data_IF_766309693586
#
_entry.id   IF_766309693586
#
_cell.length_a   1.000
_cell.length_b   1.000
_cell.length_c   1.000
_cell.angle_alpha   90.00
_cell.angle_beta   90.00
_cell.angle_gamma   90.00
#
_symmetry.space_group_name_H-M   'P 1'
#
loop_
_entity.id
_entity.type
_entity.pdbx_description
1 polymer ?
#
# COMPACT_ATOMS: atom_id res chain seq x y z
N UNK A 1 -4.74 -16.97 1.98
CA UNK A 1 -3.98 -16.08 1.57
C UNK A 1 -2.89 -15.03 2.86
N UNK A 2 -1.69 -15.25 3.13
CA UNK A 2 -1.63 -14.82 4.41
C UNK A 2 -1.43 -13.24 4.77
N UNK A 3 -1.93 -13.03 6.42
CA UNK A 3 -2.27 -11.62 6.66
C UNK A 3 -1.59 -11.75 8.27
N UNK A 4 -1.23 -11.09 8.52
CA UNK A 4 -0.74 -10.43 9.91
C UNK A 4 -1.85 -9.63 10.27
N UNK A 5 -1.90 -9.67 12.46
CA UNK A 5 -2.57 -9.08 12.67
C UNK A 5 -1.79 -8.64 14.19
N UNK A 6 -2.22 -7.50 14.42
CA UNK A 6 -1.37 -6.99 15.71
C UNK A 6 -2.66 -6.41 16.49
N UNK A 7 -2.36 -5.67 17.53
CA UNK A 7 -3.21 -5.36 18.64
C UNK A 7 -3.93 -4.30 17.91
N UNK A 8 -2.86 -3.06 16.69
CA UNK A 8 -3.40 -1.99 16.12
C UNK A 8 -3.85 -2.02 14.71
N UNK A 9 -3.08 -3.23 14.01
CA UNK A 9 -2.71 -3.04 12.34
C UNK A 9 -3.32 -4.25 11.90
N UNK A 10 -3.37 -4.32 10.66
CA UNK A 10 -3.69 -5.64 9.74
C UNK A 10 -2.90 -5.81 9.01
N UNK A 11 -1.81 -6.83 8.35
CA UNK A 11 -1.02 -6.39 7.30
C UNK A 11 -1.95 -7.44 6.34
N UNK A 12 -1.78 -6.94 4.86
CA UNK A 12 -2.93 -7.90 3.96
C UNK A 12 -2.31 -7.15 2.97
N UNK A 13 -2.62 -7.99 1.54
CA UNK A 13 -2.52 -7.63 0.56
C UNK A 13 -3.55 -6.63 -0.19
N UNK A 14 -2.96 -5.56 -0.84
CA UNK A 14 -3.72 -4.59 -1.43
C UNK A 14 -4.75 -5.13 -2.43
N UNK A 15 -6.12 -4.35 -1.92
CA UNK A 15 -7.39 -4.42 -2.89
C UNK A 15 -8.06 -3.41 -3.72
N UNK A 16 -8.57 -3.64 -4.47
CA UNK A 16 -8.87 -2.55 -5.27
C UNK A 16 -9.60 -0.98 -5.01
N UNK A 17 -9.94 -1.41 -4.22
CA UNK A 17 -10.57 -0.34 -3.10
C UNK A 17 -9.42 0.78 -2.20
N UNK A 18 -8.41 -0.11 -1.73
CA UNK A 18 -7.54 0.76 -1.08
C UNK A 18 -7.12 1.70 -2.72
N UNK A 19 -7.06 1.71 -3.89
CA UNK A 19 -6.43 2.70 -5.03
C UNK A 19 -6.96 3.98 -4.36
N UNK A 20 -7.52 4.39 -4.08
CA UNK A 20 -7.94 5.79 -3.71
C UNK A 20 -7.08 6.46 -2.02
N UNK A 21 -7.10 5.79 -1.43
CA UNK A 21 -6.16 6.02 -0.57
C UNK A 21 -4.81 6.51 -0.33
N UNK A 22 -4.33 4.73 -1.31
CA UNK A 22 -3.37 4.62 -1.69
C UNK A 22 -2.28 5.93 -2.52
N UNK A 23 -3.22 6.09 -3.43
CA UNK A 23 -3.12 7.28 -4.09
C UNK A 23 -2.79 8.52 -4.00
N UNK A 24 -3.73 8.54 -2.74
CA UNK A 24 -3.09 9.80 -1.45
C UNK A 24 -2.14 9.86 -0.76
N UNK A 25 -1.80 8.85 -0.15
CA UNK A 25 -0.16 8.60 0.33
C UNK A 25 0.74 9.05 -0.41
N UNK A 26 0.81 8.23 -1.58
CA UNK A 26 1.83 8.38 -2.50
C UNK A 26 2.05 9.93 -3.42
N UNK A 27 0.47 10.77 -3.06
CA UNK A 27 0.93 12.20 -3.95
C UNK A 27 1.40 12.97 -2.86
N UNK A 28 1.76 12.59 -1.34
CA UNK A 28 2.29 13.59 -0.46
C UNK A 28 3.43 13.67 -0.41
N UNK A 29 4.10 14.88 -0.75
CA UNK A 29 5.68 15.03 -0.92
C UNK A 29 6.25 14.59 0.65
N UNK A 30 5.92 14.64 1.83
CA UNK A 30 6.43 13.73 2.73
C UNK A 30 6.84 13.16 2.86
N UNK A 31 5.69 11.99 2.90
CA UNK A 31 5.60 10.72 2.67
C UNK A 31 6.61 10.21 1.59
N UNK A 32 6.87 10.76 0.45
CA UNK A 32 7.79 10.18 -1.18
C UNK A 32 9.10 10.74 -0.60
N UNK A 33 9.20 11.71 -0.13
CA UNK A 33 10.79 12.55 0.20
C UNK A 33 11.60 11.48 0.17
N UNK A 34 11.47 10.23 0.21
CA UNK A 34 12.64 9.16 0.71
C UNK A 34 12.43 8.27 0.15
N UNK A 35 11.62 8.09 -0.62
CA UNK A 35 10.56 6.64 -1.31
C UNK A 35 11.14 7.19 -2.81
N UNK A 36 11.87 5.97 -3.80
CA UNK A 36 12.28 5.88 -4.46
C UNK A 36 13.55 7.02 -5.17
N UNK A 37 12.37 7.64 -6.63
CA UNK A 37 13.24 9.12 -6.49
C UNK A 37 13.25 10.08 -5.94
N UNK A 38 12.19 9.99 -4.44
CA UNK A 38 11.78 11.44 -4.34
C UNK A 38 10.84 12.06 -4.46
N UNK A 39 9.71 11.38 -6.07
CA UNK A 39 9.17 12.28 -6.47
C UNK A 39 7.47 11.70 -5.94
N UNK A 40 6.50 12.38 -5.89
CA UNK A 40 4.81 12.25 -5.65
C UNK A 40 4.93 11.13 -6.88
N UNK A 41 3.81 10.78 -6.50
CA UNK A 41 3.12 9.86 -7.74
C UNK A 41 1.91 10.28 -7.86
N UNK A 42 1.25 10.47 -9.32
CA UNK A 42 -0.10 10.97 -9.50
C UNK A 42 -0.81 9.14 -9.31
N UNK A 43 -2.10 9.62 -9.44
CA UNK A 43 -3.37 7.86 -9.41
C UNK A 43 -2.88 6.79 -9.97
N UNK A 44 -2.59 7.17 -11.50
CA UNK A 44 -2.46 6.09 -12.64
C UNK A 44 -1.03 5.76 -12.49
N UNK A 45 0.06 6.55 -11.83
CA UNK A 45 1.40 5.95 -11.19
C UNK A 45 1.27 4.99 -9.96
N UNK A 46 0.34 5.43 -9.06
CA UNK A 46 0.21 4.72 -7.67
C UNK A 46 -0.54 3.26 -7.46
N UNK A 47 -1.59 3.64 -8.81
CA UNK A 47 -2.26 2.45 -9.60
C UNK A 47 -1.57 0.93 -10.36
N UNK A 48 -0.43 1.68 -10.93
CA UNK A 48 0.55 0.41 -12.00
C UNK A 48 1.75 -0.18 -10.66
N UNK A 49 2.00 0.82 -9.34
CA UNK A 49 2.83 0.17 -8.46
C UNK A 49 2.11 -0.50 -7.77
N UNK A 50 0.42 -0.43 -7.21
CA UNK A 50 -0.24 -1.33 -6.45
C UNK A 50 -0.37 -2.68 -7.82
N UNK A 51 -0.64 -2.33 -8.19
CA UNK A 51 -0.85 -3.94 -9.61
C UNK A 51 0.71 -4.48 -9.54
N UNK A 52 1.81 -3.80 -9.65
CA UNK A 52 2.93 -4.87 -9.47
C UNK A 52 3.06 -5.41 -8.00
N UNK A 53 2.81 -4.65 -7.20
CA UNK A 53 2.97 -5.16 -5.86
C UNK A 53 1.82 -6.55 -6.01
N UNK A 54 0.86 -6.53 -5.87
CA UNK A 54 -0.44 -7.49 -6.60
C UNK A 54 0.45 -8.85 -6.97
N UNK A 55 1.13 -7.81 -8.28
CA UNK A 55 1.54 -9.62 -9.07
C UNK A 55 2.92 -10.03 -8.65
N UNK A 56 3.99 -9.26 -7.86
CA UNK A 56 4.61 -9.93 -6.77
C UNK A 56 4.05 -10.59 -5.82
N UNK A 57 3.04 -10.52 -5.05
CA UNK A 57 2.25 -11.45 -4.49
C UNK A 57 1.83 -12.82 -4.79
N UNK A 58 1.21 -12.68 -6.15
CA UNK A 58 0.83 -13.94 -7.05
C UNK A 58 1.55 -14.74 -7.29
N UNK A 59 2.80 -14.31 -7.98
CA UNK A 59 4.14 -14.80 -8.28
C UNK A 59 5.04 -15.19 -7.24
N UNK A 60 5.09 -14.89 -5.87
CA UNK A 60 6.18 -15.61 -4.64
C UNK A 60 5.46 -15.77 -3.56
N UNK A 61 3.76 -15.52 -3.16
CA UNK A 61 3.18 -16.06 -1.98
C UNK A 61 3.70 -14.97 -0.68
N UNK A 62 4.51 -13.75 -1.15
CA UNK A 62 4.80 -12.66 -0.22
C UNK A 62 5.01 -11.69 -0.91
N UNK A 63 5.00 -10.40 -0.08
CA UNK A 63 5.34 -9.10 -0.97
C UNK A 63 4.77 -7.80 0.27
N UNK A 64 5.18 -6.95 -0.28
CA UNK A 64 4.65 -5.43 0.63
C UNK A 64 3.19 -5.78 0.88
N UNK A 65 3.18 -5.14 1.92
CA UNK A 65 2.02 -5.20 2.57
C UNK A 65 1.04 -3.98 2.94
N UNK A 66 0.06 -4.15 2.14
CA UNK A 66 -1.20 -2.67 2.82
C UNK A 66 -1.06 -2.86 4.25
N UNK A 67 -1.01 -1.59 4.89
CA UNK A 67 -0.97 -1.39 6.46
C UNK A 67 -2.28 -0.78 6.53
N UNK A 68 -3.35 -1.48 7.34
CA UNK A 68 -4.51 -1.12 7.50
C UNK A 68 -4.80 -0.77 9.50
N UNK A 69 -5.30 0.05 9.48
CA UNK A 69 -5.56 0.74 11.12
C UNK A 69 -7.06 -0.16 11.48
N UNK A 70 -6.91 -1.36 12.31
CA UNK A 70 -7.70 -2.26 13.11
C UNK A 70 -9.15 -1.41 13.64
N UNK A 71 -8.76 -0.08 14.02
CA UNK A 71 -10.20 0.37 14.51
C UNK A 71 -10.93 1.33 13.16
N UNK A 72 -10.59 1.65 12.41
CA UNK A 72 -11.32 2.60 11.39
C UNK A 72 -10.56 1.94 9.80
N UNK A 73 -10.48 1.05 10.04
CA UNK A 73 -10.68 0.00 8.84
C UNK A 73 -9.27 0.97 7.95
N UNK A 74 -9.07 2.29 7.72
CA UNK A 74 -7.98 2.93 7.27
C UNK A 74 -6.62 2.34 6.67
N UNK A 75 -6.63 2.76 5.37
CA UNK A 75 -4.86 2.61 4.81
C UNK A 75 -3.85 3.73 5.55
N UNK A 76 -3.55 3.37 6.52
CA UNK A 76 -2.34 4.14 6.86
C UNK A 76 -0.88 3.91 6.41
N UNK A 77 -0.46 3.20 4.88
CA UNK A 77 0.82 3.08 3.89
C UNK A 77 1.02 1.51 4.07
N UNK A 78 2.09 1.33 3.95
CA UNK A 78 2.36 0.02 2.89
C UNK A 78 3.71 -0.22 3.71
N UNK A 79 4.14 -1.60 3.86
CA UNK A 79 5.45 -2.33 4.56
C UNK A 79 6.30 -3.32 3.95
#
# INVERSE_FOLDING_TARGET
>A
MVALHTDRLHLRMFREDDLDAYATICADPEVMRYLGDGKTLGRAEAWRQMAMILGHWQLRGYGLWAVEERATGALVGRL
#
